data_IF_839917525007
#
_entry.id   IF_839917525007
#
_cell.length_a   1.000
_cell.length_b   1.000
_cell.length_c   1.000
_cell.angle_alpha   90.00
_cell.angle_beta   90.00
_cell.angle_gamma   90.00
#
_symmetry.space_group_name_H-M   'P 1'
#
loop_
_entity.id
_entity.type
_entity.pdbx_description
1 polymer ?
#
# COMPACT_ATOMS: atom_id res chain seq x y z
N UNK A 1 -1.05 -9.73 13.70
CA UNK A 1 -0.57 -8.38 13.90
C UNK A 1 -1.35 -7.15 14.33
N UNK A 2 -2.24 -7.37 15.33
CA UNK A 2 -2.66 -5.96 16.06
C UNK A 2 -3.31 -5.29 15.31
N UNK A 3 -3.40 -6.00 13.93
CA UNK A 3 -4.64 -4.67 12.82
C UNK A 3 -4.03 -3.92 11.97
N UNK A 4 -2.58 -4.09 12.12
CA UNK A 4 -1.62 -3.25 11.05
C UNK A 4 -0.72 -3.89 9.96
N UNK A 5 -0.57 -3.34 9.15
CA UNK A 5 0.41 -3.93 8.25
C UNK A 5 1.99 -3.51 8.58
N UNK A 6 2.48 -4.90 8.35
CA UNK A 6 4.69 -4.72 8.83
C UNK A 6 5.08 -4.72 7.40
N UNK A 7 5.51 -2.97 7.45
CA UNK A 7 6.74 -2.61 6.27
C UNK A 7 8.26 -3.32 7.10
N UNK A 8 9.18 -4.12 6.55
CA UNK A 8 10.69 -3.73 7.27
C UNK A 8 10.36 -4.70 8.40
N UNK A 9 9.39 -5.30 8.94
CA UNK A 9 8.71 -5.73 10.38
C UNK A 9 8.63 -4.17 11.40
N UNK A 10 8.04 -3.43 10.84
CA UNK A 10 7.12 -2.31 11.28
C UNK A 10 6.00 -1.74 11.00
N UNK A 11 5.22 -1.78 12.40
CA UNK A 11 3.99 -1.46 12.14
C UNK A 11 3.46 -0.47 11.58
N UNK A 12 2.39 0.01 10.49
CA UNK A 12 2.07 0.95 9.85
C UNK A 12 3.14 2.26 9.64
N UNK A 13 4.11 1.21 9.10
CA UNK A 13 5.42 2.27 8.83
C UNK A 13 4.87 3.25 7.99
N UNK A 14 5.45 4.10 7.83
CA UNK A 14 5.56 5.17 6.64
C UNK A 14 6.80 5.36 5.45
N UNK A 15 6.54 5.33 4.65
CA UNK A 15 7.53 4.77 3.95
C UNK A 15 7.61 6.32 2.81
N UNK A 16 9.23 5.98 1.74
CA UNK A 16 9.33 7.65 1.09
C UNK A 16 9.24 6.71 -0.35
N UNK A 17 8.68 6.96 -1.58
CA UNK A 17 9.05 6.32 -2.97
C UNK A 17 9.83 7.52 -3.65
N UNK A 18 10.21 7.58 -4.53
CA UNK A 18 11.15 8.27 -5.74
C UNK A 18 10.09 7.92 -7.03
N UNK A 19 9.77 9.08 -7.87
CA UNK A 19 9.13 9.21 -8.97
C UNK A 19 10.21 8.80 -9.95
N UNK A 20 9.12 7.95 -10.89
CA UNK A 20 9.96 7.03 -11.75
C UNK A 20 10.66 5.97 -11.65
N UNK A 21 10.90 5.77 -10.43
CA UNK A 21 11.11 4.44 -10.20
C UNK A 21 9.86 3.48 -10.07
N UNK A 22 10.21 2.00 -9.84
CA UNK A 22 9.58 0.55 -9.46
C UNK A 22 9.67 -0.27 -8.04
N UNK A 23 8.81 -0.22 -7.53
CA UNK A 23 8.66 -0.75 -5.97
C UNK A 23 7.94 -1.94 -6.19
N UNK A 24 8.67 -2.78 -5.55
CA UNK A 24 7.95 -4.31 -4.71
C UNK A 24 7.30 -4.52 -3.47
N UNK A 25 5.94 -4.64 -3.20
CA UNK A 25 6.05 -5.24 -1.89
C UNK A 25 5.35 -6.36 -1.87
N UNK A 26 6.16 -6.93 -1.00
CA UNK A 26 6.02 -8.44 -0.77
C UNK A 26 5.01 -8.77 0.19
N UNK A 27 3.82 -8.95 -0.34
CA UNK A 27 2.98 -9.56 0.59
C UNK A 27 2.72 -10.94 1.32
N UNK A 28 3.95 -11.31 1.32
CA UNK A 28 3.94 -12.91 2.25
C UNK A 28 3.59 -12.56 3.31
N UNK A 29 4.02 -11.86 3.94
CA UNK A 29 4.10 -11.43 5.55
C UNK A 29 2.30 -11.83 6.12
N UNK A 30 2.81 -12.07 7.75
CA UNK A 30 1.75 -12.63 7.90
C UNK A 30 0.46 -11.63 8.06
N UNK A 31 1.20 -10.02 8.28
CA UNK A 31 0.13 -9.22 8.18
C UNK A 31 -0.66 -8.83 7.25
N UNK A 32 -0.55 -9.73 5.82
CA UNK A 32 -1.59 -9.88 4.90
C UNK A 32 -2.73 -10.81 5.08
N UNK A 33 -2.19 -11.49 6.12
CA UNK A 33 -3.15 -12.60 5.87
C UNK A 33 -4.59 -12.09 6.27
N UNK A 34 -5.58 -12.60 5.18
CA UNK A 34 -6.83 -12.24 5.01
C UNK A 34 -7.19 -10.65 5.25
N UNK A 35 -5.86 -9.99 5.03
CA UNK A 35 -5.86 -8.27 4.54
C UNK A 35 -5.74 -8.11 3.12
N UNK A 36 -6.50 -7.71 2.65
CA UNK A 36 -6.41 -6.91 0.65
C UNK A 36 -6.17 -5.65 1.34
N UNK A 37 -4.32 -5.96 0.25
CA UNK A 37 -3.67 -4.67 0.31
C UNK A 37 -3.36 -3.98 -1.15
N UNK A 38 -3.95 -2.54 -0.90
CA UNK A 38 -3.93 -1.78 -1.75
C UNK A 38 -3.60 -0.55 -1.56
N UNK A 39 -2.94 0.15 -2.86
CA UNK A 39 -2.73 1.76 -2.70
C UNK A 39 -4.21 2.69 -3.39
N UNK A 40 -4.04 3.83 -1.73
CA UNK A 40 -5.02 4.89 -2.63
C UNK A 40 -4.92 6.34 -1.54
N UNK A 41 -5.37 7.22 -2.39
CA UNK A 41 -5.48 9.05 -2.14
C UNK A 41 -5.67 9.40 -0.85
N UNK A 42 -6.36 8.11 -0.14
CA UNK A 42 -6.74 8.60 0.84
C UNK A 42 -5.97 7.59 2.39
N UNK A 43 -6.35 8.05 3.43
CA UNK A 43 -5.95 7.42 4.39
C UNK A 43 -6.61 6.38 5.52
N UNK A 44 -8.01 6.29 4.55
CA UNK A 44 -9.58 5.25 4.89
C UNK A 44 -9.02 4.12 4.34
N UNK A 45 -8.84 2.91 4.92
CA UNK A 45 -9.45 1.53 4.76
C UNK A 45 -10.54 1.15 4.63
N UNK A 46 -10.82 0.12 4.35
CA UNK A 46 -11.89 -0.97 5.27
C UNK A 46 -13.12 -0.68 3.43
N UNK A 47 -12.70 0.13 2.49
CA UNK A 47 -13.30 0.10 1.03
C UNK A 47 -12.12 0.40 0.21
N UNK A 48 -12.75 0.40 -1.13
CA UNK A 48 -11.61 0.96 -2.41
C UNK A 48 -12.30 2.03 -3.07
N UNK A 49 -13.35 2.72 -2.52
CA UNK A 49 -13.73 3.75 -3.05
C UNK A 49 -12.43 5.08 -3.28
N UNK A 50 -10.98 5.18 -2.84
CA UNK A 50 -10.25 6.25 -2.85
C UNK A 50 -9.53 5.55 -3.94
N UNK A 51 -8.99 3.71 -4.01
CA UNK A 51 -7.99 3.49 -4.74
C UNK A 51 -7.29 3.79 -5.89
N UNK A 52 -6.05 3.81 -5.87
CA UNK A 52 -4.88 4.57 -6.51
C UNK A 52 -4.59 3.05 -7.69
N UNK A 53 -4.52 3.09 -9.34
CA UNK A 53 -4.48 2.43 -9.67
C UNK A 53 -3.11 2.27 -10.14
N UNK A 54 -2.49 3.40 -10.86
CA UNK A 54 -2.12 4.05 -12.24
C UNK A 54 -0.22 3.33 -11.95
N UNK A 55 -0.33 2.33 -12.60
CA UNK A 55 1.50 1.84 -12.67
C UNK A 55 1.12 0.24 -11.71
N UNK A 56 0.13 0.56 -10.79
CA UNK A 56 0.26 -0.82 -9.89
C UNK A 56 -0.26 -2.39 -10.31
N UNK A 57 0.07 -3.26 -9.73
CA UNK A 57 -0.19 -4.63 -10.67
C UNK A 57 -0.24 -5.19 -9.40
N UNK A 58 -1.49 -6.43 -9.27
CA UNK A 58 -1.48 -7.41 -8.08
C UNK A 58 -2.47 -6.87 -7.13
N UNK A 59 -2.98 -5.29 -6.84
CA UNK A 59 -3.64 -4.68 -6.12
C UNK A 59 -4.81 -5.34 -5.57
N UNK A 60 -4.95 -5.35 -4.53
CA UNK A 60 -6.11 -6.03 -3.82
C UNK A 60 -6.05 -7.27 -3.36
N UNK A 61 -4.18 -7.85 -3.48
CA UNK A 61 -3.86 -9.23 -2.67
C UNK A 61 -3.37 -9.65 -0.86
N UNK A 62 -3.74 -10.56 -0.60
CA UNK A 62 -3.00 -11.11 0.36
C UNK A 62 -1.65 -11.92 0.18
N UNK A 63 -1.54 -12.46 -0.70
CA UNK A 63 -0.13 -13.40 -0.99
C UNK A 63 0.49 -12.21 -1.90
N UNK A 64 1.93 -12.87 -2.71
CA UNK A 64 2.07 -12.85 -3.45
C UNK A 64 2.83 -11.29 -3.51
N UNK A 65 3.08 -10.29 -5.02
CA UNK A 65 4.00 -9.32 -4.81
C UNK A 65 2.43 -8.35 -5.64
N UNK A 66 2.48 -6.91 -5.34
CA UNK A 66 2.29 -6.21 -5.45
C UNK A 66 3.63 -4.67 -6.57
N UNK A 67 3.58 -4.46 -7.33
CA UNK A 67 4.17 -3.78 -8.17
C UNK A 67 3.62 -2.70 -8.59
N UNK A 68 4.60 -1.45 -8.19
CA UNK A 68 3.90 -0.07 -8.64
C UNK A 68 5.48 0.42 -9.22
N UNK A 69 4.82 0.83 -10.12
CA UNK A 69 5.97 1.56 -11.16
C UNK A 69 5.24 2.96 -11.09
N UNK A 70 5.98 4.04 -10.44
CA UNK A 70 5.75 5.15 -9.77
C UNK A 70 5.67 6.37 -11.07
N UNK A 71 4.77 6.95 -11.72
CA UNK A 71 4.42 8.03 -12.49
C UNK A 71 5.53 8.95 -12.69
N UNK A 72 6.28 9.76 -13.35
CA UNK A 72 7.14 10.60 -13.25
C UNK A 72 6.04 12.17 -12.45
N UNK A 73 5.25 11.73 -13.61
CA UNK A 73 4.02 13.25 -13.12
C UNK A 73 3.39 12.78 -11.70
N UNK A 74 3.81 11.99 -10.66
CA UNK A 74 3.15 11.77 -9.82
C UNK A 74 3.27 12.94 -8.54
N UNK A 75 2.48 13.26 -8.63
CA UNK A 75 2.92 14.55 -7.29
C UNK A 75 2.64 14.73 -5.91
N UNK A 76 1.71 13.36 -5.49
CA UNK A 76 0.60 13.55 -4.17
C UNK A 76 1.55 12.69 -3.43
N UNK A 77 1.00 12.50 -1.97
CA UNK A 77 1.30 11.49 -1.46
C UNK A 77 -0.01 10.50 -1.13
N UNK A 78 0.68 9.38 -1.23
CA UNK A 78 -0.25 8.18 -1.12
C UNK A 78 -0.02 7.45 0.08
N UNK A 79 -1.53 6.55 -0.14
CA UNK A 79 -1.27 5.34 1.21
C UNK A 79 -1.72 4.06 1.03
N UNK A 80 -1.01 3.38 1.59
CA UNK A 80 -1.51 1.86 1.95
C UNK A 80 -2.07 1.29 3.02
N UNK A 81 -3.57 0.70 2.42
CA UNK A 81 -4.56 0.31 3.22
C UNK A 81 -4.78 -0.94 3.18
N UNK A 82 -6.03 -1.56 3.78
CA UNK A 82 -6.73 -2.50 3.98
C UNK A 82 -7.56 -2.59 3.43
N UNK A 83 -8.47 -3.43 2.35
CA UNK A 83 -9.71 -3.26 1.48
C UNK A 83 -11.22 -3.92 2.93
N UNK A 84 -10.50 -4.65 3.65
CA UNK A 84 -11.35 -4.85 4.60
C UNK A 84 -11.43 -4.69 5.32
N UNK A 85 -10.53 -3.96 6.48
CA UNK A 85 -10.51 -3.05 7.73
C UNK A 85 -9.46 -1.23 7.81
N UNK A 86 -10.36 -0.64 7.81
CA UNK A 86 -9.84 0.91 8.50
C UNK A 86 -8.46 0.93 9.05
N UNK A 87 -7.89 1.31 9.12
CA UNK A 87 -6.61 2.17 10.11
C UNK A 87 -5.68 0.71 10.31
N UNK A 88 -5.25 0.31 9.10
CA UNK A 88 -4.25 -0.73 8.88
C UNK A 88 -2.92 -0.11 8.40
N UNK A 89 -2.87 0.79 7.49
CA UNK A 89 -1.77 1.03 6.40
C UNK A 89 -0.97 2.20 7.08
N UNK A 90 0.13 3.01 6.11
CA UNK A 90 0.59 3.88 6.39
C UNK A 90 0.56 5.17 5.41
N UNK A 91 1.54 6.01 5.47
CA UNK A 91 1.75 7.50 4.41
C UNK A 91 2.86 6.89 3.63
N UNK A 92 2.39 7.24 2.72
CA UNK A 92 3.87 7.00 1.50
C UNK A 92 4.17 8.41 0.61
N UNK A 93 5.16 8.97 0.97
CA UNK A 93 5.65 9.90 0.57
C UNK A 93 5.70 10.03 -0.73
N UNK A 94 6.00 10.85 -1.84
CA UNK A 94 6.39 10.46 -3.29
C UNK A 94 7.09 11.75 -3.21
N UNK A 95 8.67 11.11 -3.95
CA UNK A 95 9.35 12.66 -3.73
C UNK A 95 9.81 12.52 -5.34
#
# INVERSE_FOLDING_TARGET
SNGKYYLDGISAKSINLKKGNTYYFDLSHSSTNSHPFFISTSSNGGNYNDEYTSGITNSRETTGTLTFVIPSNLSSNLYYNCGAHSGMGGLITIK
#
